data_IF_265758624560
#
_entry.id   IF_265758624560
#
_cell.length_a   1.000
_cell.length_b   1.000
_cell.length_c   1.000
_cell.angle_alpha   90.00
_cell.angle_beta   90.00
_cell.angle_gamma   90.00
#
_symmetry.space_group_name_H-M   'P 1'
#
loop_
_entity.id
_entity.type
_entity.pdbx_description
1 polymer ?
#
# COMPACT_ATOMS: atom_id res chain seq x y z
N UNK A 1 13.70 5.83 -18.92
CA UNK A 1 12.66 4.91 -18.34
C UNK A 1 12.97 5.06 -17.04
N UNK A 2 11.73 4.67 -16.25
CA UNK A 2 11.93 4.87 -14.35
C UNK A 2 12.74 3.67 -13.88
N UNK A 3 13.67 3.15 -14.64
CA UNK A 3 14.57 1.81 -14.25
C UNK A 3 15.95 2.73 -14.35
N UNK A 4 16.44 3.47 -13.30
CA UNK A 4 17.67 4.29 -13.61
C UNK A 4 18.46 3.77 -13.84
N UNK A 5 18.86 2.48 -13.24
CA UNK A 5 19.97 1.49 -13.07
C UNK A 5 20.28 0.43 -14.85
N UNK A 6 18.52 0.13 -14.56
CA UNK A 6 19.04 -0.94 -15.48
C UNK A 6 18.42 -1.80 -15.22
N UNK A 7 18.43 -1.97 -13.96
CA UNK A 7 19.15 -3.70 -13.32
C UNK A 7 18.04 -4.49 -13.71
N UNK A 8 16.54 -3.89 -13.90
CA UNK A 8 15.44 -5.02 -13.93
C UNK A 8 15.00 -4.83 -12.52
N UNK A 9 15.48 -4.06 -11.76
CA UNK A 9 14.87 -4.31 -10.20
C UNK A 9 12.99 -3.25 -10.27
N UNK A 10 13.03 -2.53 -10.94
CA UNK A 10 11.80 -1.74 -11.14
C UNK A 10 11.10 -2.30 -12.58
N UNK A 11 10.17 -2.96 -11.93
CA UNK A 11 9.17 -3.23 -13.42
C UNK A 11 7.81 -2.72 -13.25
N UNK A 12 7.36 -2.37 -14.69
CA UNK A 12 6.47 -1.32 -14.68
C UNK A 12 5.06 -2.60 -15.48
N UNK A 13 3.66 -2.52 -14.38
CA UNK A 13 2.76 -3.33 -14.85
C UNK A 13 1.48 -2.31 -15.68
N UNK A 14 0.69 -2.79 -16.81
CA UNK A 14 -0.77 -2.73 -17.24
C UNK A 14 -1.73 -2.38 -16.16
N UNK A 15 -2.74 -2.36 -17.02
CA UNK A 15 -4.25 -2.37 -16.29
C UNK A 15 -4.46 -3.75 -16.82
N UNK A 16 -4.19 -4.38 -17.58
CA UNK A 16 -4.34 -6.26 -17.53
C UNK A 16 -3.60 -6.94 -16.74
N UNK A 17 -2.54 -6.66 -16.41
CA UNK A 17 -1.88 -7.17 -14.96
C UNK A 17 -2.72 -6.56 -13.96
N UNK A 18 -3.23 -5.60 -13.54
CA UNK A 18 -3.87 -5.07 -12.34
C UNK A 18 -5.22 -6.22 -12.52
N UNK A 19 -6.20 -6.05 -13.22
CA UNK A 19 -7.43 -6.57 -13.41
C UNK A 19 -6.86 -8.38 -13.53
N UNK A 20 -5.93 -8.86 -14.13
CA UNK A 20 -5.59 -10.37 -14.10
C UNK A 20 -5.17 -10.67 -12.54
N UNK A 21 -4.18 -9.64 -11.69
CA UNK A 21 -4.19 -9.67 -10.55
C UNK A 21 -5.34 -10.07 -9.45
N UNK A 22 -6.24 -8.89 -10.15
CA UNK A 22 -7.24 -9.19 -8.91
C UNK A 22 -8.17 -10.41 -9.24
N UNK A 23 -8.41 -10.35 -10.19
CA UNK A 23 -9.63 -12.00 -10.97
C UNK A 23 -9.00 -13.32 -10.06
N UNK A 24 -7.36 -13.25 -10.17
CA UNK A 24 -6.62 -14.69 -9.58
C UNK A 24 -6.94 -14.23 -7.90
N UNK A 25 -6.88 -13.20 -7.28
CA UNK A 25 -6.82 -13.24 -5.89
C UNK A 25 -8.39 -12.79 -5.00
N UNK A 26 -9.34 -13.28 -5.91
CA UNK A 26 -10.72 -13.48 -5.25
C UNK A 26 -10.55 -13.39 -3.75
N UNK A 27 -11.25 -12.51 -2.94
CA UNK A 27 -12.02 -11.73 -3.32
C UNK A 27 -11.44 -10.33 -3.45
N UNK A 28 -10.06 -9.91 -3.45
CA UNK A 28 -9.79 -8.85 -3.55
C UNK A 28 -10.54 -8.05 -4.80
N UNK A 29 -10.96 -6.56 -4.28
CA UNK A 29 -11.35 -6.08 -5.10
C UNK A 29 -10.74 -4.78 -6.14
N UNK A 30 -10.10 -4.31 -5.16
CA UNK A 30 -8.91 -3.04 -5.73
C UNK A 30 -7.50 -3.14 -5.29
N UNK A 31 -6.42 -2.67 -5.61
CA UNK A 31 -5.51 -2.38 -5.10
C UNK A 31 -5.01 -1.02 -4.49
N UNK A 32 -4.04 -0.28 -3.35
CA UNK A 32 -4.30 0.73 -2.90
C UNK A 32 -2.47 0.90 -2.47
N UNK A 33 -1.90 1.44 -3.37
CA UNK A 33 -0.67 2.18 -2.80
C UNK A 33 0.36 3.17 -2.77
N UNK A 34 1.58 3.34 -2.33
CA UNK A 34 2.11 4.39 -2.37
C UNK A 34 3.47 4.52 -3.10
N UNK A 35 4.48 5.15 -2.96
CA UNK A 35 5.56 5.29 -3.77
C UNK A 35 6.05 6.40 -4.56
N UNK A 36 5.02 6.26 -5.32
CA UNK A 36 5.30 7.61 -6.85
C UNK A 36 4.12 8.74 -6.23
N UNK A 37 5.17 9.76 -6.59
CA UNK A 37 4.46 11.12 -6.42
C UNK A 37 3.29 11.85 -7.45
N UNK A 38 2.19 11.82 -7.10
CA UNK A 38 1.33 12.27 -8.00
C UNK A 38 0.53 14.06 -7.85
N UNK A 39 0.31 14.37 -8.74
CA UNK A 39 -0.44 15.75 -8.54
C UNK A 39 -1.12 16.17 -7.17
N UNK A 40 -2.56 15.47 -7.93
CA UNK A 40 -3.11 15.57 -6.64
C UNK A 40 -3.12 14.62 -5.07
N UNK A 41 -2.26 13.92 -5.00
CA UNK A 41 -1.97 13.18 -3.83
C UNK A 41 -3.09 12.10 -4.09
N UNK A 42 -3.37 11.91 -5.05
CA UNK A 42 -4.27 10.46 -5.33
C UNK A 42 -4.37 10.21 -6.43
N UNK A 43 -4.51 9.32 -7.33
CA UNK A 43 -4.63 9.34 -8.70
C UNK A 43 -5.23 7.92 -9.01
N UNK A 44 -6.09 7.82 -9.78
CA UNK A 44 -6.63 6.23 -10.32
C UNK A 44 -6.05 5.60 -11.27
N UNK A 45 -6.16 4.07 -11.71
CA UNK A 45 -6.06 3.65 -12.61
C UNK A 45 -6.40 2.55 -12.50
N UNK A 46 -5.97 1.78 -13.71
CA UNK A 46 -6.73 0.44 -14.20
C UNK A 46 -7.92 0.59 -13.98
N UNK A 47 -9.49 1.65 -14.88
CA UNK A 47 -10.62 1.58 -14.29
C UNK A 47 -10.88 2.40 -13.40
N UNK A 48 -9.60 2.60 -12.10
CA UNK A 48 -10.27 3.02 -10.59
C UNK A 48 -9.93 1.27 -9.70
N UNK A 49 -9.47 0.32 -10.24
CA UNK A 49 -9.34 -0.70 -9.57
C UNK A 49 -7.55 -0.61 -9.43
N UNK A 50 -6.87 0.39 -9.13
CA UNK A 50 -5.63 0.75 -8.69
C UNK A 50 -5.72 2.45 -8.19
N UNK A 51 -5.86 2.58 -6.93
CA UNK A 51 -5.45 3.95 -6.44
C UNK A 51 -3.69 3.60 -5.82
N UNK A 52 -3.24 5.06 -6.93
CA UNK A 52 -1.87 5.64 -6.20
C UNK A 52 -2.49 6.38 -4.87
N UNK A 53 -2.07 6.56 -3.69
CA UNK A 53 -1.91 7.89 -3.20
C UNK A 53 -0.68 8.33 -2.15
N UNK A 54 -0.35 9.06 -1.95
CA UNK A 54 1.00 9.86 -1.82
C UNK A 54 0.69 11.33 -0.85
N UNK A 55 1.49 11.44 0.63
CA UNK A 55 0.78 11.99 1.48
C UNK A 55 1.65 13.23 1.93
N UNK A 56 3.12 13.26 1.35
CA UNK A 56 3.89 14.45 1.67
C UNK A 56 3.36 15.23 0.54
N UNK A 57 2.90 16.84 1.11
CA UNK A 57 2.87 17.63 0.32
C UNK A 57 4.12 18.55 -0.72
N UNK A 58 4.20 19.02 -1.84
CA UNK A 58 5.49 19.77 -2.40
C UNK A 58 6.72 18.64 -2.05
N UNK A 59 6.68 17.65 -2.35
CA UNK A 59 7.78 16.98 -2.32
C UNK A 59 8.94 17.29 -2.90
N UNK A 60 10.04 16.88 -2.26
CA UNK A 60 11.21 17.52 -2.62
C UNK A 60 11.12 18.84 -2.51
N UNK A 61 10.60 20.23 -1.92
CA UNK A 61 10.52 21.10 -2.06
C UNK A 61 10.36 21.67 -3.50
N UNK A 62 10.10 20.61 -4.63
CA UNK A 62 9.57 21.44 -6.34
C UNK A 62 8.65 20.47 -6.69
N UNK A 63 7.73 19.80 -6.59
CA UNK A 63 7.05 18.77 -6.95
C UNK A 63 5.60 19.53 -7.03
N UNK A 64 5.46 20.48 -6.11
CA UNK A 64 4.38 21.49 -5.84
C UNK A 64 2.60 20.39 -5.78
N UNK A 65 2.77 19.26 -5.58
CA UNK A 65 1.88 18.24 -5.32
C UNK A 65 1.19 18.52 -3.99
N UNK A 66 0.08 17.97 -3.91
CA UNK A 66 -1.17 17.90 -2.90
C UNK A 66 -0.51 16.58 -2.16
N UNK A 67 -0.45 16.64 -1.13
CA UNK A 67 -0.89 15.17 -0.08
C UNK A 67 -2.08 14.65 -0.15
N UNK A 68 -2.41 13.01 0.04
CA UNK A 68 -3.74 12.71 0.18
C UNK A 68 -4.17 11.74 1.01
N UNK A 69 -5.18 11.78 2.09
CA UNK A 69 -5.51 10.66 2.78
C UNK A 69 -6.53 9.86 1.93
N UNK A 70 -6.86 8.27 1.87
CA UNK A 70 -7.74 8.17 1.77
C UNK A 70 -8.53 7.20 2.92
N UNK A 71 -9.64 7.73 2.98
CA UNK A 71 -10.94 7.48 4.19
C UNK A 71 -11.63 6.28 3.25
N UNK A 72 -11.30 5.21 4.16
CA UNK A 72 -12.31 3.91 3.58
C UNK A 72 -13.65 3.54 4.16
N UNK A 73 -14.71 3.48 4.23
CA UNK A 73 -15.90 3.69 5.06
C UNK A 73 -16.03 1.81 4.66
N UNK A 74 -17.03 1.56 5.88
CA UNK A 74 -17.70 0.12 6.34
C UNK A 74 -18.38 -0.38 4.82
N UNK A 75 -18.73 -0.09 3.72
CA UNK A 75 -19.50 -0.19 3.01
C UNK A 75 -18.31 0.05 1.56
N UNK A 76 -17.04 -0.45 1.93
CA UNK A 76 -15.71 0.04 0.62
C UNK A 76 -15.62 1.60 0.05
N UNK A 77 -16.51 2.57 0.37
CA UNK A 77 -16.92 3.73 -0.35
C UNK A 77 -15.24 4.63 0.34
N UNK A 78 -14.59 5.07 -0.82
CA UNK A 78 -13.46 5.95 -0.68
C UNK A 78 -13.92 7.21 -0.75
N UNK A 79 -13.24 8.00 0.23
CA UNK A 79 -13.38 9.43 -0.14
C UNK A 79 -12.03 9.72 0.61
N UNK A 80 -11.35 10.16 -0.50
CA UNK A 80 -10.28 11.26 -0.91
C UNK A 80 -9.91 12.93 -0.10
N UNK A 81 -9.11 12.76 0.86
CA UNK A 81 -9.20 14.02 1.72
C UNK A 81 -7.85 14.68 0.91
N UNK A 82 -8.01 15.75 0.39
CA UNK A 82 -6.73 16.63 0.31
C UNK A 82 -5.55 17.29 0.83
N UNK A 83 -4.28 17.49 1.06
CA UNK A 83 -3.89 18.43 2.02
C UNK A 83 -3.17 18.80 1.01
N UNK A 84 -3.04 20.31 0.99
CA UNK A 84 -2.16 21.42 0.27
C UNK A 84 -0.99 21.84 0.72
N UNK A 85 0.14 22.03 0.28
CA UNK A 85 0.79 22.73 0.68
C UNK A 85 0.64 24.03 1.24
N UNK A 86 1.00 24.06 2.40
CA UNK A 86 1.14 25.32 3.24
C UNK A 86 2.30 26.48 3.17
N UNK A 87 2.19 27.56 2.64
CA UNK A 87 2.93 28.87 2.54
C UNK A 87 3.96 28.46 4.37
N UNK A 88 5.30 28.10 3.81
CA UNK A 88 6.27 28.19 4.90
C UNK A 88 6.16 29.44 5.72
N UNK A 89 5.42 29.75 6.60
CA UNK A 89 5.79 30.98 7.28
C UNK A 89 6.47 30.28 8.73
N UNK A 90 6.68 29.09 9.29
CA UNK A 90 7.19 28.22 10.16
C UNK A 90 7.57 26.73 9.99
N UNK A 91 8.56 26.76 10.56
CA UNK A 91 9.06 25.62 10.18
C UNK A 91 8.13 24.00 11.29
N UNK A 92 7.85 23.44 10.55
CA UNK A 92 6.63 22.72 11.49
C UNK A 92 7.59 21.25 11.97
N UNK A 93 8.73 20.97 11.26
CA UNK A 93 9.28 19.80 11.95
C UNK A 93 9.83 20.29 13.48
N UNK A 94 8.71 19.53 14.35
CA UNK A 94 8.76 19.48 15.87
C UNK A 94 9.94 18.22 16.09
N UNK A 95 11.21 18.61 16.80
CA UNK A 95 12.09 17.30 16.61
C UNK A 95 11.47 16.69 18.21
N UNK A 96 10.93 17.11 18.98
CA UNK A 96 10.73 16.23 20.07
C UNK A 96 9.46 15.08 19.71
N UNK A 97 8.70 15.29 18.29
CA UNK A 97 7.92 14.51 18.22
C UNK A 97 8.41 13.03 17.96
N UNK A 98 10.05 13.06 17.23
CA UNK A 98 10.32 11.77 17.41
C UNK A 98 11.31 11.25 18.38
N UNK A 99 11.52 11.56 19.59
CA UNK A 99 12.06 10.89 20.67
C UNK A 99 10.47 10.56 21.11
N UNK A 100 9.53 11.07 21.25
CA UNK A 100 8.17 10.45 21.81
C UNK A 100 7.54 9.20 20.81
N UNK A 101 8.33 8.93 20.13
CA UNK A 101 7.51 7.46 18.85
C UNK A 101 7.71 6.43 19.57
N UNK A 102 6.85 5.60 20.02
CA UNK A 102 7.32 4.24 20.46
C UNK A 102 7.92 3.67 19.57
N UNK A 103 8.58 2.44 19.85
CA UNK A 103 9.50 1.59 19.09
C UNK A 103 8.73 0.62 18.91
N UNK A 104 9.38 0.43 17.29
CA UNK A 104 8.35 -0.45 16.36
C UNK A 104 8.07 -1.30 16.34
N UNK A 105 6.76 -2.07 16.74
CA UNK A 105 6.44 -3.51 17.52
C UNK A 105 7.32 -4.36 16.96
N UNK A 106 7.58 -5.33 17.77
CA UNK A 106 8.64 -6.70 17.34
C UNK A 106 7.68 -6.86 16.30
N UNK A 107 8.43 -7.77 15.18
CA UNK A 107 7.93 -8.39 14.16
C UNK A 107 7.18 -10.30 14.95
N UNK A 108 6.43 -10.97 14.55
CA UNK A 108 5.49 -12.02 15.39
C UNK A 108 6.58 -12.91 14.47
N UNK A 109 6.91 -13.81 14.60
CA UNK A 109 7.74 -14.91 14.53
C UNK A 109 6.91 -15.72 13.22
N UNK A 110 7.69 -16.16 12.13
CA UNK A 110 5.94 -16.80 11.13
C UNK A 110 6.05 -18.09 11.57
N UNK A 111 4.55 -18.61 12.12
CA UNK A 111 4.41 -19.53 12.51
C UNK A 111 4.78 -20.61 10.91
N UNK A 112 5.66 -21.51 11.73
CA UNK A 112 6.12 -22.80 10.46
C UNK A 112 4.66 -23.15 9.93
N UNK A 113 4.04 -23.44 8.69
CA UNK A 113 2.94 -24.43 8.75
C UNK A 113 3.16 -25.33 8.90
N UNK A 114 2.86 -25.90 10.15
CA UNK A 114 2.63 -27.79 10.26
C UNK A 114 2.55 -28.35 9.11
N UNK A 115 3.53 -28.75 8.20
CA UNK A 115 2.97 -29.89 7.41
C UNK A 115 2.87 -31.10 8.33
N UNK A 116 0.99 -31.63 7.45
CA UNK A 116 0.44 -32.10 8.05
C UNK A 116 0.58 -33.58 9.04
N UNK A 117 0.19 -33.89 9.96
CA UNK A 117 0.05 -35.23 10.59
C UNK A 117 -1.53 -35.37 10.66
N UNK A 118 -2.66 -35.57 9.13
CA UNK A 118 -4.21 -35.50 9.58
C UNK A 118 -4.32 -36.88 8.18
N UNK A 119 -3.07 -37.88 7.99
CA UNK A 119 -3.21 -38.62 7.11
C UNK A 119 -2.59 -40.06 7.74
N UNK A 120 -2.27 -40.59 8.80
CA UNK A 120 -2.24 -41.68 9.76
C UNK A 120 -4.02 -42.16 10.68
N UNK A 121 -4.76 -43.33 10.21
CA UNK A 121 -5.59 -43.26 11.62
C UNK A 121 -7.02 -43.47 10.55
N UNK A 122 -6.96 -44.53 9.72
CA UNK A 122 -8.06 -45.96 9.74
C UNK A 122 -8.21 -46.53 8.46
N UNK A 123 -7.47 -48.08 9.05
CA UNK A 123 -6.96 -49.29 8.58
C UNK A 123 -7.94 -50.28 9.91
N UNK A 124 -8.73 -50.54 9.22
CA UNK A 124 -9.14 -52.10 10.01
C UNK A 124 -9.39 -52.18 11.69
N UNK A 125 -10.80 -52.75 11.73
CA UNK A 125 -11.68 -53.33 12.82
C UNK A 125 -12.97 -54.22 12.61
N UNK A 126 -13.05 -55.05 12.34
CA UNK A 126 -14.63 -56.00 12.54
C UNK A 126 -15.18 -56.02 13.93
N UNK A 127 -17.08 -55.97 14.03
CA UNK A 127 -17.75 -56.35 13.15
C UNK A 127 -18.84 -55.61 13.24
#
# INVERSE_FOLDING_TARGET
TRDPDGTGRIVKFGPDRVEEFLARNAPLSMIIRAHECVMDGFERFANGRLITVFSATDYCGHHKNAGALLFIRRDLTIVPKLIYPVERTANTWDPTITERRPPTPPRPVPRARRMGEDELGQQGGEW
#
